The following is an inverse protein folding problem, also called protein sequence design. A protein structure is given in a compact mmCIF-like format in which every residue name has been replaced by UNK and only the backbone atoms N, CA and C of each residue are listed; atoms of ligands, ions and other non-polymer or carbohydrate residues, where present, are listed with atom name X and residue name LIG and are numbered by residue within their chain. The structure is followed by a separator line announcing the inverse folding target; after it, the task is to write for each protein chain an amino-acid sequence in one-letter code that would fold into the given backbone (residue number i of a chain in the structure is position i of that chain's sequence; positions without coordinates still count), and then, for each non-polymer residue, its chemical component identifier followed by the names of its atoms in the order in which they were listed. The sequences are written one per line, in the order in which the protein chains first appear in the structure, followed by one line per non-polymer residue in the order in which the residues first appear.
data_IF_790640924080
#
_entry.id   IF_790640924080
#
_cell.length_a   1.000
_cell.length_b   1.000
_cell.length_c   1.000
_cell.angle_alpha   90.00
_cell.angle_beta   90.00
_cell.angle_gamma   90.00
#
_symmetry.space_group_name_H-M   'P 1'
#
loop_
_entity.id
_entity.type
_entity.pdbx_description
1 polymer ?
#
# COMPACT_ATOMS: atom_id res chain seq x y z
N UNK A 1 -9.62 4.42 10.33
CA UNK A 1 -8.19 3.86 10.77
C UNK A 1 -8.68 3.18 9.56
N UNK A 2 -8.66 2.29 10.00
CA UNK A 2 -8.75 0.85 8.46
C UNK A 2 -9.01 1.15 7.43
N UNK A 3 -10.58 1.44 7.48
CA UNK A 3 -11.23 2.18 5.97
C UNK A 3 -10.54 3.03 5.44
N UNK A 4 -9.90 3.89 5.84
CA UNK A 4 -8.96 4.96 5.19
C UNK A 4 -7.82 4.66 4.38
N UNK A 5 -7.08 3.36 5.16
CA UNK A 5 -6.16 2.75 4.57
C UNK A 5 -6.67 1.61 3.57
N UNK A 6 -7.82 1.38 3.22
CA UNK A 6 -8.85 0.23 2.59
C UNK A 6 -8.95 1.58 1.05
N UNK A 7 -9.51 2.18 1.37
CA UNK A 7 -9.57 3.26 0.40
C UNK A 7 -8.51 3.79 -0.36
N UNK A 8 -7.32 3.82 0.54
CA UNK A 8 -5.72 4.48 -0.21
C UNK A 8 -5.32 2.91 -1.05
N UNK A 9 -5.71 1.74 -0.07
CA UNK A 9 -5.14 0.35 -1.30
C UNK A 9 -5.92 0.06 -2.63
N UNK A 10 -7.22 0.82 -2.26
CA UNK A 10 -8.05 0.50 -4.21
C UNK A 10 -8.01 1.49 -4.88
N UNK A 11 -7.15 2.82 -4.33
CA UNK A 11 -6.77 3.90 -5.40
C UNK A 11 -5.23 3.20 -5.64
N UNK A 12 -4.12 2.78 -4.83
CA UNK A 12 -3.40 1.90 -5.28
C UNK A 12 -3.51 1.26 -6.77
N UNK A 13 -4.22 0.37 -6.31
CA UNK A 13 -4.55 -1.07 -6.92
C UNK A 13 -4.83 -0.60 -8.33
N UNK A 14 -6.38 0.60 -8.48
CA UNK A 14 -6.39 0.56 -9.38
C UNK A 14 -5.50 1.50 -10.64
N UNK A 15 -3.97 2.13 -10.25
CA UNK A 15 -3.36 2.53 -10.75
C UNK A 15 -2.36 1.42 -11.20
N UNK A 16 -2.25 0.48 -10.30
CA UNK A 16 -1.29 -0.60 -11.30
C UNK A 16 -1.75 -1.32 -12.07
N UNK A 17 -3.22 -1.49 -11.86
CA UNK A 17 -3.82 -2.36 -13.05
C UNK A 17 -3.92 -1.80 -14.47
N UNK A 18 -3.73 -0.18 -14.23
CA UNK A 18 -4.19 0.75 -15.04
C UNK A 18 -2.55 0.77 -15.88
N UNK A 19 -1.72 0.63 -15.59
CA UNK A 19 -0.15 0.03 -15.56
C UNK A 19 0.42 -1.05 -15.59
N UNK A 20 -0.11 -1.81 -15.43
CA UNK A 20 -0.35 -3.17 -15.94
C UNK A 20 1.34 -3.67 -14.88
N UNK A 21 1.19 -2.74 -13.97
CA UNK A 21 2.44 -3.95 -12.72
C UNK A 21 2.41 -3.95 -11.83
N UNK A 22 3.24 -4.59 -10.97
CA UNK A 22 3.37 -5.46 -9.59
C UNK A 22 4.23 -5.34 -8.94
N UNK A 23 4.28 -5.35 -7.85
CA UNK A 23 5.38 -5.14 -6.90
C UNK A 23 5.33 -6.45 -5.62
N UNK A 24 6.57 -6.23 -4.99
CA UNK A 24 6.62 -7.71 -3.89
C UNK A 24 6.95 -6.77 -2.62
N UNK A 25 7.13 -5.70 -2.86
CA UNK A 25 7.12 -5.03 -1.52
C UNK A 25 5.98 -4.12 -1.56
N UNK A 26 5.47 -4.04 0.02
CA UNK A 26 4.61 -3.21 0.54
C UNK A 26 5.37 -2.41 1.39
N UNK A 27 5.11 -0.43 0.97
CA UNK A 27 5.40 0.62 1.73
C UNK A 27 4.56 0.86 2.82
N UNK A 28 4.07 0.78 3.94
CA UNK A 28 3.07 2.04 4.41
C UNK A 28 3.91 3.29 5.09
N UNK A 29 3.68 4.14 4.99
CA UNK A 29 4.23 5.45 5.23
C UNK A 29 3.08 6.13 6.58
N UNK A 30 3.21 6.54 7.57
CA UNK A 30 2.87 7.25 8.18
C UNK A 30 3.18 8.77 8.76
N UNK A 31 2.17 9.65 8.69
CA UNK A 31 3.06 10.73 8.87
C UNK A 31 1.79 11.00 9.85
N UNK A 32 2.64 11.85 11.02
CA UNK A 32 1.71 12.34 12.49
C UNK A 32 1.68 13.62 12.19
N UNK A 33 0.84 14.73 12.84
CA UNK A 33 0.72 15.87 12.78
C UNK A 33 1.85 16.66 13.32
N UNK A 34 2.57 16.26 14.20
CA UNK A 34 3.61 16.70 14.93
C UNK A 34 5.23 16.64 13.61
N UNK A 35 4.82 16.31 12.32
CA UNK A 35 5.47 15.49 11.50
C UNK A 35 6.39 14.34 11.76
N UNK A 36 6.50 14.12 12.72
CA UNK A 36 7.17 12.79 12.84
C UNK A 36 6.51 11.32 11.53
N UNK A 37 7.25 10.73 11.04
CA UNK A 37 7.13 9.91 9.59
C UNK A 37 7.62 8.41 10.53
N UNK A 38 6.90 7.55 10.40
CA UNK A 38 6.74 5.80 10.66
C UNK A 38 6.54 5.29 9.21
N UNK A 39 7.92 4.70 8.92
CA UNK A 39 7.75 3.74 7.66
C UNK A 39 8.27 2.36 8.10
N UNK A 40 7.30 1.61 7.38
CA UNK A 40 7.62 0.09 7.90
C UNK A 40 7.43 -0.77 5.88
N UNK A 41 8.13 -1.48 5.89
CA UNK A 41 7.94 -2.56 4.56
C UNK A 41 8.17 -3.63 4.76
N UNK A 42 7.00 -4.33 4.20
CA UNK A 42 7.12 -5.80 4.02
C UNK A 42 7.32 -6.51 2.56
N UNK A 43 7.98 -7.70 2.12
CA UNK A 43 8.49 -7.94 1.10
C UNK A 43 7.94 -9.14 1.27
N UNK A 44 7.25 -9.72 -0.03
CA UNK A 44 6.29 -10.96 0.02
C UNK A 44 6.89 -11.65 -1.09
N UNK A 45 6.98 -13.32 -1.06
CA UNK A 45 7.58 -14.30 -2.63
C UNK A 45 6.88 -14.44 -3.81
N UNK A 46 5.62 -13.87 -3.81
CA UNK A 46 4.92 -13.69 -4.84
C UNK A 46 4.52 -12.07 -5.10
N UNK A 47 4.66 -11.70 -5.86
CA UNK A 47 3.50 -10.30 -6.52
C UNK A 47 2.76 -10.44 -5.86
N UNK A 48 2.39 -8.92 -5.25
CA UNK A 48 1.05 -8.30 -4.74
C UNK A 48 0.17 -7.88 -5.81
N UNK A 49 -0.54 -9.01 -6.25
CA UNK A 49 -1.84 -8.50 -7.20
C UNK A 49 -3.35 -8.38 -6.70
N UNK A 50 -3.65 -8.83 -5.68
CA UNK A 50 -5.31 -9.10 -5.04
C UNK A 50 -5.01 -8.27 -3.93
N UNK A 51 -6.07 -7.54 -3.45
CA UNK A 51 -6.84 -7.45 -2.09
C UNK A 51 -7.30 -8.57 -1.21
N UNK A 52 -6.77 -8.60 -0.47
CA UNK A 52 -7.41 -9.74 0.40
C UNK A 52 -8.00 -9.09 1.40
N UNK A 53 -9.34 -9.34 1.49
CA UNK A 53 -9.92 -8.52 2.70
C UNK A 53 -9.57 -9.14 4.32
#
# INVERSE_FOLDING_TARGET
MLLELEQIAQTVKLRLDQHQTSGRTLTLKIKFSDYQQITRSKTVLTPIRELSA
#
